data_IF_365812216465
#
_entry.id   IF_365812216465
#
_cell.length_a   1.000
_cell.length_b   1.000
_cell.length_c   1.000
_cell.angle_alpha   90.00
_cell.angle_beta   90.00
_cell.angle_gamma   90.00
#
_symmetry.space_group_name_H-M   'P 1'
#
loop_
_entity.id
_entity.type
_entity.pdbx_description
1 polymer ?
#
# COMPACT_ATOMS: atom_id res chain seq x y z
N UNK A 1 -20.47 4.91 11.43
CA UNK A 1 -19.37 5.41 11.14
C UNK A 1 -18.73 4.13 10.18
N UNK A 2 -17.95 4.47 8.67
CA UNK A 2 -17.48 3.47 8.36
C UNK A 2 -15.73 4.15 8.87
N UNK A 3 -15.40 3.01 8.65
CA UNK A 3 -13.74 2.73 9.03
C UNK A 3 -13.16 2.15 7.90
N UNK A 4 -12.13 3.25 7.61
CA UNK A 4 -11.17 2.63 6.11
C UNK A 4 -9.93 2.56 6.48
N UNK A 5 -9.46 1.57 6.05
CA UNK A 5 -8.23 0.96 5.76
C UNK A 5 -7.38 1.53 4.93
N UNK A 6 -6.42 2.19 5.74
CA UNK A 6 -5.39 2.79 4.66
C UNK A 6 -4.13 2.25 4.68
N UNK A 7 -3.23 2.33 3.97
CA UNK A 7 -1.37 2.03 3.88
C UNK A 7 -0.40 3.08 4.46
N UNK A 8 0.45 3.26 4.93
CA UNK A 8 1.15 4.14 5.14
C UNK A 8 2.24 4.24 3.87
N UNK A 9 2.59 5.27 2.89
CA UNK A 9 3.56 5.00 1.72
C UNK A 9 5.43 4.73 2.21
N UNK A 10 5.37 5.27 3.62
CA UNK A 10 6.81 5.38 3.90
C UNK A 10 7.07 4.23 4.38
N UNK A 11 6.36 3.75 5.46
CA UNK A 11 6.87 1.94 6.34
C UNK A 11 5.67 0.74 5.53
N UNK A 12 4.71 0.84 5.04
CA UNK A 12 3.77 -0.28 4.41
C UNK A 12 2.62 -0.59 5.92
N UNK A 13 2.61 0.03 6.99
CA UNK A 13 1.44 0.07 7.93
C UNK A 13 0.34 0.43 7.51
N UNK A 14 -0.42 -0.45 8.05
CA UNK A 14 -1.97 -0.23 7.92
C UNK A 14 -2.49 -0.01 8.95
N UNK A 15 -3.56 1.18 8.81
CA UNK A 15 -4.20 1.63 9.92
C UNK A 15 -5.59 2.01 9.28
N UNK A 16 -7.04 1.78 9.94
CA UNK A 16 -8.05 2.56 10.08
C UNK A 16 -8.44 3.95 9.92
N UNK A 17 -8.95 4.47 9.96
CA UNK A 17 -9.00 5.66 9.97
C UNK A 17 -10.45 5.99 9.81
N UNK A 18 -11.48 6.76 10.35
CA UNK A 18 -12.50 7.16 10.52
C UNK A 18 -12.54 8.45 9.76
N UNK A 19 -13.06 8.55 8.67
CA UNK A 19 -12.99 9.11 7.13
C UNK A 19 -14.44 9.23 6.37
N UNK A 20 -14.73 10.30 5.94
CA UNK A 20 -16.05 11.14 5.33
C UNK A 20 -16.34 10.35 4.33
N UNK A 21 -17.57 10.02 3.60
CA UNK A 21 -17.26 9.24 2.59
C UNK A 21 -17.18 10.14 1.25
N UNK A 22 -17.06 11.51 1.24
CA UNK A 22 -16.34 12.10 0.04
C UNK A 22 -14.80 11.84 0.28
N UNK A 23 -14.21 12.12 1.15
CA UNK A 23 -12.49 11.48 1.80
C UNK A 23 -12.46 10.32 0.93
N UNK A 24 -12.74 9.08 1.29
CA UNK A 24 -13.14 7.71 0.71
C UNK A 24 -13.14 7.73 -0.51
N UNK A 25 -13.99 8.47 -0.82
CA UNK A 25 -14.34 8.49 -3.10
C UNK A 25 -13.11 9.15 -3.23
N UNK A 26 -12.38 9.99 -2.87
CA UNK A 26 -10.96 11.08 -3.38
C UNK A 26 -9.92 9.77 -3.75
N UNK A 27 -10.03 9.27 -2.26
CA UNK A 27 -8.84 8.62 -1.64
C UNK A 27 -8.77 6.80 -2.73
N UNK A 28 -10.62 6.49 -3.26
CA UNK A 28 -10.57 5.03 -4.23
C UNK A 28 -9.87 5.72 -5.92
N UNK A 29 -10.63 7.24 -5.86
CA UNK A 29 -10.06 7.37 -7.26
C UNK A 29 -7.98 8.17 -7.24
N UNK A 30 -7.51 7.48 -6.15
CA UNK A 30 -6.31 7.80 -6.53
C UNK A 30 -5.47 8.71 -5.97
N UNK A 31 -6.45 9.97 -5.06
CA UNK A 31 -5.90 10.58 -4.18
C UNK A 31 -5.11 10.13 -3.11
N UNK A 32 -4.20 10.60 -2.11
CA UNK A 32 -3.92 10.41 -0.83
C UNK A 32 -4.34 11.27 0.25
N UNK A 33 -3.94 11.26 1.12
CA UNK A 33 -4.59 11.91 2.53
C UNK A 33 -3.11 12.27 3.38
N UNK A 34 -2.55 13.50 3.22
CA UNK A 34 -1.21 13.19 4.30
C UNK A 34 -1.44 13.38 5.86
N UNK A 35 -0.98 12.55 6.36
CA UNK A 35 -0.80 11.99 7.85
C UNK A 35 -0.34 11.67 8.53
N UNK A 36 0.10 11.65 9.64
CA UNK A 36 1.57 11.11 11.12
C UNK A 36 1.20 10.06 11.26
N UNK A 37 2.11 9.24 10.79
CA UNK A 37 2.36 7.92 11.27
C UNK A 37 2.75 7.46 12.31
N UNK A 38 1.88 6.66 13.56
CA UNK A 38 1.94 6.46 14.37
C UNK A 38 3.25 5.52 14.84
N UNK A 39 3.32 5.00 13.86
CA UNK A 39 4.48 3.50 13.38
C UNK A 39 5.89 3.86 13.17
N UNK A 40 6.03 4.54 12.07
CA UNK A 40 7.71 4.93 11.74
C UNK A 40 7.82 6.74 12.10
N UNK A 41 6.57 7.26 12.80
CA UNK A 41 6.76 8.38 12.97
C UNK A 41 6.96 9.78 12.28
N UNK A 42 6.43 9.11 10.95
CA UNK A 42 6.82 9.87 9.61
C UNK A 42 5.32 10.51 9.38
N UNK A 43 5.64 12.26 8.79
CA UNK A 43 4.32 12.36 7.97
C UNK A 43 4.50 11.63 6.39
N UNK A 44 3.34 10.80 6.13
CA UNK A 44 3.29 10.26 5.08
C UNK A 44 2.28 10.71 3.92
N UNK A 45 2.27 10.43 3.05
CA UNK A 45 0.78 10.07 2.30
C UNK A 45 0.44 9.04 2.74
N UNK A 46 -1.08 8.66 2.94
CA UNK A 46 -1.67 7.38 3.16
C UNK A 46 -2.59 6.89 2.06
N UNK A 47 -2.58 5.99 1.37
CA UNK A 47 -3.45 5.30 0.36
C UNK A 47 -4.42 4.73 0.89
N UNK A 48 -5.41 4.88 -0.24
CA UNK A 48 -6.20 3.97 0.17
C UNK A 48 -6.16 2.12 0.47
N UNK A 49 -6.25 1.07 1.11
CA UNK A 49 -5.77 -0.10 0.74
C UNK A 49 -7.33 -0.79 -0.03
N UNK A 50 -6.84 -0.49 -1.26
CA UNK A 50 -7.38 -1.75 -2.39
C UNK A 50 -6.98 -3.00 -1.88
N UNK A 51 -7.81 -3.74 -1.89
CA UNK A 51 -8.14 -5.03 -1.73
C UNK A 51 -7.55 -5.61 -3.38
N UNK A 52 -6.22 -5.35 -3.04
CA UNK A 52 -5.54 -5.85 -4.76
C UNK A 52 -5.98 -7.38 -4.75
N UNK A 53 -7.06 -7.05 -5.94
CA UNK A 53 -7.46 -9.24 -5.72
C UNK A 53 -7.08 -8.91 -7.27
N UNK A 54 -5.78 -9.31 -7.61
CA UNK A 54 -5.13 -9.37 -8.58
C UNK A 54 -3.76 -8.46 -8.66
N UNK A 55 -2.56 -8.79 -8.41
CA UNK A 55 -1.33 -9.02 -9.48
C UNK A 55 -0.95 -10.26 -8.94
N UNK A 56 -0.89 -11.58 -9.18
CA UNK A 56 -0.36 -12.21 -9.94
C UNK A 56 0.37 -12.00 -10.95
N UNK A 57 1.55 -11.75 -11.06
CA UNK A 57 2.58 -12.16 -12.23
C UNK A 57 3.69 -11.28 -11.59
N UNK A 58 5.13 -12.39 -11.91
CA UNK A 58 5.71 -12.23 -12.26
C UNK A 58 7.33 -11.05 -12.04
N UNK A 59 7.99 -11.35 -11.30
CA UNK A 59 9.48 -10.67 -11.63
C UNK A 59 10.60 -11.38 -9.82
N UNK A 60 11.08 -12.62 -10.27
CA UNK A 60 12.35 -13.06 -9.87
C UNK A 60 12.67 -14.51 -10.52
N UNK A 61 11.85 -14.78 -11.85
CA UNK A 61 12.86 -16.16 -12.57
C UNK A 61 14.34 -15.47 -12.38
N UNK A 62 15.00 -15.70 -12.07
CA UNK A 62 16.60 -15.10 -11.98
C UNK A 62 16.67 -17.14 -11.78
N UNK A 63 17.34 -17.30 -13.21
CA UNK A 63 17.82 -17.70 -14.31
C UNK A 63 18.97 -18.66 -14.10
N UNK A 64 17.80 -20.07 -14.62
CA UNK A 64 19.07 -21.15 -14.87
C UNK A 64 20.29 -21.02 -15.55
N UNK A 65 21.58 -20.68 -15.12
CA UNK A 65 22.44 -20.93 -15.88
C UNK A 65 23.73 -21.81 -15.10
N UNK A 66 23.19 -23.20 -15.20
CA UNK A 66 24.23 -24.52 -15.43
C UNK A 66 25.92 -24.00 -15.27
N UNK A 67 26.64 -23.92 -14.26
CA UNK A 67 27.81 -24.02 -14.48
C UNK A 67 28.21 -25.72 -14.73
N UNK A 68 28.73 -25.23 -16.24
CA UNK A 68 29.45 -26.39 -16.84
C UNK A 68 31.27 -25.98 -16.15
N UNK A 69 31.69 -26.89 -14.90
CA UNK A 69 33.18 -27.24 -14.64
C UNK A 69 33.42 -28.51 -14.35
N UNK A 70 33.93 -28.85 -14.89
CA UNK A 70 35.36 -30.32 -14.49
C UNK A 70 34.76 -31.38 -14.97
#
# INVERSE_FOLDING_TARGET
MPTTLLICESCGNRQSFFLDEAIVSELKSGKTVPKHCLRCRTTTDWVFALVDRRSGRDRRQGGDRRDEAT
#
